data_IF_858662677996
#
_entry.id   IF_858662677996
#
_cell.length_a   1.000
_cell.length_b   1.000
_cell.length_c   1.000
_cell.angle_alpha   90.00
_cell.angle_beta   90.00
_cell.angle_gamma   90.00
#
_symmetry.space_group_name_H-M   'P 1'
#
loop_
_entity.id
_entity.type
_entity.pdbx_description
1 polymer ?
#
# COMPACT_ATOMS: atom_id res chain seq x y z
N UNK A 1 0.64 17.99 32.48
CA UNK A 1 0.25 17.60 31.16
C UNK A 1 1.40 18.37 30.27
N UNK A 2 2.21 17.90 29.27
CA UNK A 2 2.67 18.67 28.03
C UNK A 2 1.89 19.66 27.27
N UNK A 3 2.31 20.89 27.53
CA UNK A 3 2.06 21.67 26.91
C UNK A 3 1.72 21.40 25.09
N UNK A 4 0.42 21.66 24.67
CA UNK A 4 0.31 21.38 23.23
C UNK A 4 0.92 21.57 22.32
N UNK A 5 2.16 21.28 21.15
CA UNK A 5 2.92 21.92 20.54
C UNK A 5 2.29 22.21 19.64
N UNK A 6 2.66 24.31 19.58
CA UNK A 6 2.07 25.01 17.89
C UNK A 6 2.53 24.17 16.96
N UNK A 7 3.21 23.51 16.90
CA UNK A 7 3.55 22.87 15.29
C UNK A 7 3.88 21.42 16.01
N UNK A 8 3.21 20.58 14.96
CA UNK A 8 3.53 19.00 15.26
C UNK A 8 4.76 18.46 13.61
N UNK A 9 5.61 18.36 14.11
CA UNK A 9 6.46 17.69 12.78
C UNK A 9 6.52 15.73 12.89
N UNK A 10 6.48 15.47 12.12
CA UNK A 10 6.05 13.89 11.78
C UNK A 10 7.21 13.56 11.58
N UNK A 11 8.01 12.38 12.17
CA UNK A 11 8.71 11.47 11.90
C UNK A 11 8.42 10.68 11.40
N UNK A 12 9.28 10.08 10.40
CA UNK A 12 9.00 9.06 9.36
C UNK A 12 10.05 8.81 8.55
N UNK A 13 9.94 7.61 7.94
CA UNK A 13 10.79 6.36 7.40
C UNK A 13 11.47 6.57 5.71
N UNK A 14 10.88 7.33 5.33
CA UNK A 14 11.12 7.69 4.00
C UNK A 14 12.52 9.11 4.00
N UNK A 15 12.48 9.44 2.29
CA UNK A 15 13.45 9.70 2.00
C UNK A 15 14.27 10.92 3.10
N UNK A 16 15.51 10.46 2.74
CA UNK A 16 16.12 9.99 4.19
C UNK A 16 15.69 10.38 5.45
N UNK A 17 15.84 9.60 6.52
CA UNK A 17 15.65 9.57 7.39
C UNK A 17 16.39 11.00 7.96
N UNK A 18 17.64 11.04 7.16
CA UNK A 18 18.77 11.45 8.14
C UNK A 18 18.67 12.99 7.50
N UNK A 19 17.95 13.12 6.27
CA UNK A 19 17.18 14.20 6.09
C UNK A 19 16.41 14.77 6.63
N UNK A 20 15.58 14.35 6.98
CA UNK A 20 14.16 14.50 8.55
C UNK A 20 14.15 14.62 9.14
N UNK A 21 15.62 13.64 9.63
CA UNK A 21 16.09 14.16 10.79
C UNK A 21 16.43 15.73 11.28
N UNK A 22 17.71 15.98 10.03
CA UNK A 22 18.88 17.24 10.01
C UNK A 22 18.08 18.64 10.19
N UNK A 23 16.70 18.30 9.23
CA UNK A 23 15.47 19.13 9.18
C UNK A 23 15.04 19.87 10.64
N UNK A 24 14.58 19.29 11.07
CA UNK A 24 13.80 19.62 12.58
C UNK A 24 14.77 20.32 13.58
N UNK A 25 16.09 20.44 13.74
CA UNK A 25 16.89 21.27 14.48
C UNK A 25 16.78 22.63 13.40
N UNK A 26 16.66 22.73 12.52
CA UNK A 26 16.77 23.87 11.85
C UNK A 26 15.15 24.76 11.95
N UNK A 27 14.23 24.14 11.92
CA UNK A 27 12.89 24.70 11.61
C UNK A 27 12.82 24.83 13.68
N UNK A 28 13.35 24.08 14.72
CA UNK A 28 13.22 25.02 15.92
C UNK A 28 13.89 25.78 16.13
N UNK A 29 15.37 26.03 15.42
CA UNK A 29 16.24 26.75 15.44
C UNK A 29 15.79 28.63 15.19
N UNK A 30 14.38 28.34 13.94
CA UNK A 30 13.60 29.75 13.59
C UNK A 30 12.94 29.68 14.47
N UNK A 31 12.01 28.52 15.12
CA UNK A 31 10.45 28.94 15.72
C UNK A 31 11.01 29.36 17.10
N UNK A 32 11.99 29.02 18.12
CA UNK A 32 12.57 28.97 19.55
C UNK A 32 12.38 30.93 19.52
N UNK A 33 13.13 31.00 18.24
CA UNK A 33 12.76 32.79 18.77
C UNK A 33 11.68 33.46 18.74
N UNK A 34 10.55 32.94 18.22
CA UNK A 34 8.93 33.38 18.30
C UNK A 34 8.45 32.91 19.27
N UNK A 35 8.95 31.74 20.09
CA UNK A 35 8.42 31.41 21.35
C UNK A 35 7.27 29.99 20.80
N UNK A 36 7.57 29.50 19.72
CA UNK A 36 6.89 28.89 19.20
C UNK A 36 7.25 27.20 19.30
N UNK A 37 6.41 26.55 19.86
CA UNK A 37 6.97 25.39 20.16
C UNK A 37 6.92 23.98 19.20
N UNK A 38 7.53 23.17 18.73
CA UNK A 38 7.58 22.08 17.92
C UNK A 38 7.96 20.58 18.57
N UNK A 39 6.76 19.92 18.85
CA UNK A 39 6.71 18.56 19.32
C UNK A 39 6.90 17.65 17.78
N UNK A 40 6.89 16.39 18.29
CA UNK A 40 7.42 15.33 17.48
C UNK A 40 5.90 14.29 17.73
N UNK A 41 5.32 13.74 15.99
CA UNK A 41 4.51 12.46 16.08
C UNK A 41 5.31 11.91 15.15
N UNK A 42 5.21 10.12 15.73
CA UNK A 42 6.45 8.95 14.75
C UNK A 42 5.05 8.63 13.77
N UNK A 43 5.02 8.74 12.68
CA UNK A 43 4.13 8.07 11.76
C UNK A 43 5.13 7.09 10.55
N UNK A 44 6.46 6.79 11.55
CA UNK A 44 7.20 5.42 10.78
C UNK A 44 6.45 4.33 10.67
N UNK A 45 6.84 3.37 9.82
CA UNK A 45 7.06 2.10 9.83
C UNK A 45 6.85 1.65 11.13
N UNK A 46 8.00 1.75 11.43
CA UNK A 46 8.52 1.10 13.28
C UNK A 46 7.59 1.86 14.01
N UNK A 47 7.36 2.91 13.90
CA UNK A 47 6.32 3.11 15.15
C UNK A 47 5.17 2.80 14.92
N UNK A 48 4.27 2.72 13.99
CA UNK A 48 2.85 2.48 13.27
C UNK A 48 3.01 0.92 13.60
N UNK A 49 4.16 -0.14 13.83
CA UNK A 49 4.12 -1.17 13.77
C UNK A 49 4.11 -1.29 15.60
N UNK A 50 5.13 -0.75 15.96
CA UNK A 50 5.13 -1.49 17.94
C UNK A 50 3.40 -0.72 18.38
N UNK A 51 2.98 0.74 17.83
CA UNK A 51 1.67 1.39 18.58
C UNK A 51 0.59 -0.43 18.17
N UNK A 52 0.74 -0.90 17.41
CA UNK A 52 -0.30 -2.28 17.26
C UNK A 52 -0.10 -3.02 18.37
N UNK A 53 1.25 -3.70 19.16
CA UNK A 53 1.31 -4.71 19.76
C UNK A 53 1.51 -4.62 21.20
N UNK A 54 0.79 -3.26 22.01
CA UNK A 54 1.22 -3.11 23.46
C UNK A 54 1.59 -4.34 24.46
N UNK A 55 0.50 -5.01 23.83
CA UNK A 55 0.42 -5.78 24.99
C UNK A 55 1.56 -7.19 25.05
N UNK A 56 2.60 -6.80 24.11
CA UNK A 56 3.17 -7.74 24.07
C UNK A 56 4.96 -7.51 24.44
N UNK A 57 4.76 -5.62 24.37
CA UNK A 57 6.10 -4.69 24.74
C UNK A 57 6.43 -4.07 26.32
N UNK A 58 7.24 -4.57 26.49
CA UNK A 58 7.59 -3.85 27.92
C UNK A 58 7.09 -2.18 27.91
N UNK A 59 6.71 -1.78 29.18
CA UNK A 59 6.61 -0.42 29.20
C UNK A 59 7.02 1.15 28.57
N UNK A 60 8.54 0.43 28.42
CA UNK A 60 9.57 1.20 28.25
C UNK A 60 9.72 1.09 26.47
N UNK A 61 9.20 0.29 25.90
CA UNK A 61 9.17 -0.09 24.41
C UNK A 61 7.42 0.15 23.97
N UNK A 62 6.73 0.46 24.68
CA UNK A 62 5.57 0.72 24.45
C UNK A 62 5.70 2.47 23.93
N UNK A 63 4.76 2.32 22.44
CA UNK A 63 4.52 4.09 21.91
C UNK A 63 2.86 3.93 21.74
N UNK A 64 2.53 5.25 21.56
CA UNK A 64 1.14 5.85 21.34
C UNK A 64 0.95 5.68 19.78
N UNK A 65 -0.27 5.36 19.52
CA UNK A 65 -0.89 5.33 18.00
C UNK A 65 -0.84 6.92 17.68
N UNK A 66 0.46 7.53 17.36
CA UNK A 66 0.53 8.58 16.91
C UNK A 66 -0.09 9.19 15.19
N UNK A 67 -0.35 8.22 14.53
CA UNK A 67 -1.20 8.12 13.88
C UNK A 67 -3.17 8.41 13.78
N UNK A 68 -3.17 7.95 14.85
CA UNK A 68 -4.50 8.02 15.11
C UNK A 68 -4.83 9.33 15.72
N UNK A 69 -3.57 9.65 16.60
CA UNK A 69 -4.12 11.05 16.86
C UNK A 69 -3.65 12.12 16.23
N UNK A 70 -2.59 11.83 15.40
CA UNK A 70 -2.36 13.04 14.53
C UNK A 70 -4.23 13.11 13.14
N UNK A 71 -4.54 12.07 13.18
CA UNK A 71 -6.20 11.95 12.58
C UNK A 71 -6.93 12.55 13.08
N UNK A 72 -7.24 12.56 14.34
CA UNK A 72 -7.50 13.67 15.14
C UNK A 72 -6.98 15.47 15.33
N UNK A 73 -5.97 15.19 15.44
CA UNK A 73 -5.74 16.46 15.37
C UNK A 73 -5.54 17.66 13.96
N UNK A 74 -5.49 16.73 12.99
CA UNK A 74 -5.81 17.62 11.47
C UNK A 74 -6.85 18.12 11.18
N UNK A 75 -8.27 17.84 11.84
CA UNK A 75 -9.57 17.81 12.26
C UNK A 75 -9.43 19.25 12.86
N UNK A 76 -8.91 19.63 13.71
CA UNK A 76 -8.86 21.38 14.35
C UNK A 76 -8.18 22.38 13.20
N UNK A 77 -9.10 23.11 12.83
CA UNK A 77 -8.60 24.15 11.83
C UNK A 77 -6.96 25.02 12.10
N UNK A 78 -6.98 24.88 13.82
CA UNK A 78 -6.32 25.93 13.88
C UNK A 78 -4.49 24.96 13.91
N UNK A 79 -4.59 23.48 13.80
CA UNK A 79 -3.81 22.65 13.58
C UNK A 79 -2.96 23.35 12.50
N UNK A 80 -1.60 23.09 13.40
CA UNK A 80 -0.16 23.50 12.27
C UNK A 80 0.49 21.95 12.12
N UNK A 81 0.75 21.29 11.29
CA UNK A 81 1.56 19.94 10.81
C UNK A 81 2.40 19.95 9.68
N UNK A 82 3.63 20.27 10.12
CA UNK A 82 4.53 19.81 9.01
C UNK A 82 5.05 18.54 8.76
N UNK A 83 3.88 17.84 7.76
CA UNK A 83 3.95 16.12 7.52
C UNK A 83 4.66 16.31 6.60
N UNK A 84 6.16 15.07 6.59
CA UNK A 84 7.26 14.40 5.81
C UNK A 84 6.83 13.60 5.32
N UNK A 85 7.28 13.60 3.63
CA UNK A 85 6.90 11.85 3.34
C UNK A 85 6.96 10.88 4.10
N UNK A 86 6.01 9.52 4.07
CA UNK A 86 5.85 8.72 4.64
C UNK A 86 6.41 7.45 3.49
N UNK A 87 6.46 6.15 3.48
CA UNK A 87 7.22 4.83 2.61
C UNK A 87 5.18 4.27 2.57
N UNK A 88 4.59 3.67 1.86
CA UNK A 88 3.39 2.80 1.35
C UNK A 88 4.32 1.46 1.86
N UNK A 89 3.92 0.81 2.76
CA UNK A 89 4.00 -0.01 3.20
C UNK A 89 4.09 -1.22 2.60
N UNK A 90 5.16 -1.85 1.69
CA UNK A 90 5.06 -3.40 1.25
C UNK A 90 5.17 -4.55 2.31
N UNK A 91 4.33 -5.74 1.49
CA UNK A 91 4.51 -7.01 2.95
C UNK A 91 6.53 -7.19 3.36
N UNK A 92 7.21 -6.78 1.96
CA UNK A 92 8.55 -7.05 2.35
C UNK A 92 9.32 -6.18 3.16
N UNK A 93 8.32 -5.23 2.96
CA UNK A 93 8.97 -3.81 4.16
C UNK A 93 8.76 -3.87 5.59
N UNK A 94 7.13 -4.47 5.81
CA UNK A 94 6.60 -4.75 6.83
C UNK A 94 7.79 -5.66 7.72
N UNK A 95 7.76 -7.26 6.93
CA UNK A 95 8.89 -8.29 7.47
C UNK A 95 10.62 -7.74 7.45
N UNK A 96 10.58 -6.77 6.80
CA UNK A 96 11.86 -6.34 7.04
C UNK A 96 11.54 -5.06 8.42
N UNK A 97 11.08 -4.73 8.42
CA UNK A 97 10.99 -3.65 9.74
C UNK A 97 10.60 -4.65 11.03
N UNK A 98 9.83 -5.82 10.90
CA UNK A 98 9.67 -6.72 11.94
C UNK A 98 10.88 -7.24 12.00
N UNK A 99 11.49 -7.84 11.21
CA UNK A 99 13.13 -8.37 11.58
C UNK A 99 14.13 -7.36 12.32
N UNK A 100 13.85 -6.20 11.81
CA UNK A 100 14.92 -5.10 12.57
C UNK A 100 14.67 -5.21 14.43
N UNK A 101 13.20 -4.98 14.61
CA UNK A 101 12.20 -4.46 15.62
C UNK A 101 12.72 -5.89 16.53
N UNK A 102 12.76 -7.04 16.00
CA UNK A 102 12.81 -8.13 16.90
C UNK A 102 14.61 -8.19 16.95
N UNK A 103 15.48 -7.97 16.42
CA UNK A 103 16.78 -8.12 16.38
C UNK A 103 17.29 -6.92 17.61
N UNK A 104 16.54 -5.81 17.51
CA UNK A 104 16.11 -4.60 18.60
C UNK A 104 15.93 -5.16 20.01
N UNK A 105 15.31 -6.33 19.95
CA UNK A 105 14.43 -6.85 21.38
C UNK A 105 13.37 -6.27 21.34
N UNK A 106 12.83 -6.09 20.56
CA UNK A 106 11.24 -5.48 21.02
C UNK A 106 10.20 -7.18 20.33
N UNK A 107 9.11 -7.29 21.00
CA UNK A 107 8.12 -8.96 20.88
C UNK A 107 7.56 -8.50 19.99
N UNK A 108 8.00 -8.34 18.71
CA UNK A 108 6.61 -7.68 17.54
C UNK A 108 6.70 -9.37 17.05
N UNK A 109 5.36 -9.65 16.81
CA UNK A 109 5.25 -11.31 16.09
C UNK A 109 5.49 -11.16 14.47
N UNK A 110 6.02 -12.19 14.17
CA UNK A 110 5.59 -12.25 12.81
C UNK A 110 4.57 -12.06 11.85
N UNK A 111 4.92 -11.17 10.38
CA UNK A 111 3.92 -11.28 10.19
C UNK A 111 2.88 -12.53 8.58
N UNK A 112 1.77 -12.85 9.50
CA UNK A 112 1.22 -14.21 8.58
C UNK A 112 0.56 -13.86 7.27
N UNK A 113 1.43 -14.36 6.23
CA UNK A 113 0.86 -14.04 4.87
C UNK A 113 -0.23 -14.84 4.78
N UNK A 114 -0.09 -16.13 5.15
CA UNK A 114 -1.42 -17.26 5.19
C UNK A 114 -2.03 -17.38 6.63
N UNK A 115 -2.26 -17.30 6.93
CA UNK A 115 -2.98 -17.10 8.52
C UNK A 115 -4.11 -18.42 8.49
N UNK A 116 -3.88 -19.25 9.59
CA UNK A 116 -4.36 -20.17 9.51
C UNK A 116 -5.42 -20.37 11.23
N UNK A 117 -4.58 -19.16 11.85
CA UNK A 117 -5.14 -19.99 13.18
C UNK A 117 -6.18 -18.57 13.23
N UNK A 118 -6.76 -18.25 14.21
CA UNK A 118 -7.20 -17.26 14.49
C UNK A 118 -6.53 -16.05 15.22
N UNK A 119 -5.69 -16.45 15.65
CA UNK A 119 -4.55 -15.63 16.24
C UNK A 119 -3.51 -15.38 15.30
N UNK A 120 -3.02 -15.63 14.49
CA UNK A 120 -2.65 -15.65 12.95
C UNK A 120 -3.92 -14.36 12.50
N UNK A 121 -4.75 -15.08 12.45
CA UNK A 121 -5.73 -13.69 12.04
C UNK A 121 -5.95 -12.78 12.08
N UNK A 122 -5.61 -12.48 13.79
CA UNK A 122 -5.92 -11.31 15.01
C UNK A 122 -4.80 -10.72 14.01
N UNK A 123 -3.28 -11.22 14.41
CA UNK A 123 -1.84 -10.58 14.21
C UNK A 123 -2.30 -9.97 12.78
N UNK A 124 -2.77 -10.97 12.12
CA UNK A 124 -2.89 -9.92 10.36
C UNK A 124 -3.84 -9.00 10.29
N UNK A 125 -4.59 -8.80 10.80
CA UNK A 125 -5.45 -7.56 10.99
C UNK A 125 -4.72 -6.13 11.87
N UNK A 126 -3.76 -6.60 12.83
CA UNK A 126 -2.91 -5.35 13.07
C UNK A 126 -2.16 -4.67 12.18
N UNK A 127 -1.50 -5.76 11.46
CA UNK A 127 -0.56 -5.28 10.59
C UNK A 127 -1.10 -4.68 9.09
N UNK A 128 -2.51 -5.28 8.67
CA UNK A 128 -3.16 -5.00 7.86
C UNK A 128 -3.21 -3.16 8.13
N UNK A 129 -3.82 -2.95 9.12
CA UNK A 129 -3.58 -1.08 9.88
C UNK A 129 -2.72 -0.59 9.05
N UNK A 130 -1.29 -1.13 9.18
CA UNK A 130 -0.10 -0.09 8.98
C UNK A 130 0.42 -0.93 6.93
N UNK A 131 -0.10 -1.15 6.81
CA UNK A 131 -0.07 -1.90 5.59
C UNK A 131 -0.32 -0.76 4.25
N UNK A 132 0.74 -0.51 3.42
CA UNK A 132 0.18 0.02 2.39
C UNK A 132 0.44 1.77 2.36
N UNK A 133 -0.46 2.22 2.37
CA UNK A 133 -0.42 4.07 2.12
C UNK A 133 -1.63 4.54 3.31
N UNK A 134 -1.44 3.36 4.40
CA UNK A 134 -2.33 3.71 5.67
C UNK A 134 -2.21 5.17 6.58
N UNK A 135 -1.31 5.89 6.51
CA UNK A 135 -0.96 7.17 6.83
C UNK A 135 -1.38 8.45 5.97
N UNK A 136 -1.96 8.28 4.57
CA UNK A 136 -2.56 8.94 3.44
C UNK A 136 -3.96 9.12 3.94
N UNK A 137 -4.90 8.19 3.80
CA UNK A 137 -6.50 8.44 3.83
C UNK A 137 -6.62 9.10 5.93
N UNK A 138 -5.66 8.46 6.45
CA UNK A 138 -5.74 9.53 8.28
C UNK A 138 -5.45 10.69 8.07
N UNK A 139 -4.49 11.45 7.13
CA UNK A 139 -4.03 12.74 6.88
C UNK A 139 -4.77 13.70 5.95
N UNK A 140 -6.08 12.89 5.34
CA UNK A 140 -6.53 13.03 3.74
C UNK A 140 -7.31 14.86 4.06
N UNK A 141 -7.45 15.12 5.15
CA UNK A 141 -8.18 16.29 5.15
C UNK A 141 -7.42 17.05 5.12
N UNK A 142 -6.38 17.29 5.78
CA UNK A 142 -5.45 18.17 6.19
C UNK A 142 -5.11 18.39 5.12
N UNK A 143 -4.90 17.47 4.13
CA UNK A 143 -3.60 17.42 2.87
C UNK A 143 -5.16 18.30 1.84
N UNK A 144 -6.08 18.55 1.80
CA UNK A 144 -6.74 18.66 1.24
C UNK A 144 -6.89 20.20 1.28
N UNK A 145 -6.38 20.78 2.18
CA UNK A 145 -6.76 22.10 2.78
C UNK A 145 -5.95 23.00 2.91
N UNK A 146 -4.33 22.23 2.64
CA UNK A 146 -3.07 23.01 2.52
C UNK A 146 -2.36 22.54 1.21
N UNK A 147 -3.01 23.93 0.29
CA UNK A 147 -2.20 24.09 -0.59
C UNK A 147 -0.73 24.54 -0.88
N UNK A 148 -0.38 24.50 -2.20
CA UNK A 148 1.50 25.09 -1.77
C UNK A 148 0.92 26.73 -1.63
N UNK A 149 1.93 27.43 -0.79
CA UNK A 149 1.80 28.99 -1.04
C UNK A 149 1.70 29.75 -2.23
N UNK A 150 1.09 30.59 -2.98
CA UNK A 150 1.04 31.68 -3.65
C UNK A 150 2.43 32.10 -4.23
N UNK A 151 3.48 32.08 -3.64
CA UNK A 151 4.98 32.61 -4.01
C UNK A 151 5.25 31.24 -4.47
N UNK A 152 4.99 29.36 -4.08
CA UNK A 152 5.29 28.66 -4.58
C UNK A 152 4.53 28.30 -5.98
N UNK A 153 3.43 28.57 -6.12
CA UNK A 153 1.99 28.65 -7.29
C UNK A 153 2.66 29.72 -8.84
N UNK A 154 3.13 30.72 -7.94
CA UNK A 154 3.90 31.84 -9.64
C UNK A 154 5.06 31.35 -9.63
N UNK A 155 6.11 30.91 -8.78
CA UNK A 155 7.21 30.11 -9.15
C UNK A 155 7.12 29.30 -10.03
N UNK A 156 6.15 28.29 -9.94
CA UNK A 156 5.94 27.03 -10.80
C UNK A 156 5.75 27.52 -12.42
N UNK A 157 4.35 28.95 -12.18
CA UNK A 157 3.97 29.25 -13.31
C UNK A 157 4.98 29.73 -14.01
N UNK A 158 5.92 30.17 -13.79
CA UNK A 158 7.33 30.70 -14.35
C UNK A 158 8.41 30.14 -14.78
N UNK A 159 8.33 29.08 -14.10
CA UNK A 159 9.50 27.80 -13.96
C UNK A 159 9.04 26.71 -14.54
N UNK A 160 7.51 26.53 -15.64
CA UNK A 160 6.89 25.28 -15.67
C UNK A 160 7.91 24.13 -16.03
N UNK A 161 7.86 22.75 -15.42
CA UNK A 161 8.62 21.39 -15.16
C UNK A 161 8.33 21.39 -17.18
N UNK A 162 9.77 20.80 -17.57
CA UNK A 162 9.87 20.94 -18.98
C UNK A 162 9.86 19.16 -19.39
N UNK A 163 8.61 18.90 -19.51
CA UNK A 163 8.78 16.98 -20.12
C UNK A 163 9.07 17.37 -21.52
N UNK A 164 10.11 16.18 -21.28
CA UNK A 164 10.43 16.56 -23.53
C UNK A 164 9.63 16.46 -24.43
N UNK A 165 9.80 16.61 -25.47
CA UNK A 165 8.76 16.73 -26.72
C UNK A 165 8.97 14.68 -27.22
N UNK A 166 7.45 14.81 -27.26
CA UNK A 166 7.12 13.75 -27.88
C UNK A 166 7.68 13.83 -29.42
N UNK A 167 8.29 12.72 -29.67
CA UNK A 167 8.49 12.43 -31.26
C UNK A 167 7.65 11.91 -31.86
N UNK A 168 7.38 12.28 -33.61
CA UNK A 168 7.14 11.78 -34.19
C UNK A 168 7.19 10.08 -34.00
N UNK A 169 7.96 9.73 -33.95
CA UNK A 169 8.67 8.53 -34.48
C UNK A 169 8.62 7.69 -33.22
N UNK A 170 8.39 8.18 -32.05
CA UNK A 170 8.15 7.39 -30.72
C UNK A 170 7.31 6.05 -31.02
N UNK A 171 8.25 4.85 -30.49
CA UNK A 171 7.27 3.84 -30.39
C UNK A 171 6.60 3.66 -29.02
N UNK A 172 6.83 4.29 -27.99
CA UNK A 172 6.07 4.29 -26.61
C UNK A 172 4.62 4.53 -26.80
N UNK A 173 3.96 3.32 -26.41
CA UNK A 173 2.59 2.73 -26.38
C UNK A 173 1.96 1.89 -25.25
N UNK A 174 0.92 1.91 -25.31
CA UNK A 174 -0.17 0.93 -24.01
C UNK A 174 -0.33 -0.19 -24.35
N UNK A 175 -0.21 -1.31 -23.94
CA UNK A 175 -0.61 -2.16 -23.96
C UNK A 175 -1.87 -2.21 -22.93
N UNK A 176 -3.44 -2.91 -23.53
CA UNK A 176 -4.51 -2.46 -22.77
C UNK A 176 -5.06 -4.13 -23.15
N UNK A 177 -5.73 -4.67 -22.51
CA UNK A 177 -6.70 -5.70 -22.17
C UNK A 177 -7.74 -4.97 -22.58
N UNK A 178 -8.82 -5.59 -23.58
CA UNK A 178 -9.91 -5.18 -24.57
C UNK A 178 -11.31 -6.02 -24.32
N UNK A 179 -11.08 -7.64 -23.24
CA UNK A 179 -12.10 -8.44 -22.30
C UNK A 179 -11.53 -8.89 -21.52
N UNK A 180 -12.26 -9.49 -20.63
CA UNK A 180 -12.06 -10.24 -19.33
C UNK A 180 -11.14 -9.08 -18.19
N UNK A 181 -10.90 -8.13 -18.55
CA UNK A 181 -10.27 -7.09 -17.19
C UNK A 181 -11.51 -6.38 -16.48
N UNK A 182 -11.14 -5.56 -15.89
CA UNK A 182 -11.83 -5.51 -14.34
C UNK A 182 -12.43 -3.95 -15.44
N UNK A 183 -12.55 -3.40 -16.30
CA UNK A 183 -13.67 -2.44 -16.85
C UNK A 183 -14.34 -2.75 -17.97
N UNK A 184 -14.02 -4.49 -17.78
CA UNK A 184 -15.67 -4.31 -19.04
C UNK A 184 -16.39 -5.61 -18.43
N UNK A 185 -15.53 -5.86 -16.86
CA UNK A 185 -16.61 -6.77 -16.02
C UNK A 185 -17.70 -6.21 -15.27
N UNK A 186 -16.83 -4.65 -15.43
CA UNK A 186 -17.49 -3.98 -13.91
C UNK A 186 -18.71 -3.94 -14.24
N UNK A 187 -19.77 -3.94 -13.00
CA UNK A 187 -21.11 -3.83 -12.91
C UNK A 187 -21.81 -3.24 -11.51
N UNK A 188 -21.97 -1.95 -11.69
CA UNK A 188 -22.52 -0.77 -10.83
C UNK A 188 -24.03 -0.81 -10.45
N UNK A 189 -24.52 -0.51 -9.59
CA UNK A 189 -26.07 -0.34 -9.02
C UNK A 189 -26.08 0.52 -8.19
N UNK A 190 -27.20 1.56 -8.42
CA UNK A 190 -27.88 2.18 -6.87
C UNK A 190 -28.88 1.41 -6.10
N UNK A 191 -28.81 1.48 -5.06
CA UNK A 191 -29.50 0.84 -3.82
C UNK A 191 -30.75 2.03 -4.31
N UNK A 192 -31.65 0.83 -4.29
CA UNK A 192 -33.08 1.64 -4.31
C UNK A 192 -34.12 1.37 -2.68
N UNK A 193 -34.94 1.87 -2.08
CA UNK A 193 -35.48 1.50 -1.15
C UNK A 193 -35.71 0.59 -1.01
N UNK A 194 -36.38 -0.47 -2.25
CA UNK A 194 -36.57 -1.72 -2.05
C UNK A 194 -35.44 -2.90 -2.10
N UNK A 195 -34.58 -1.91 -2.05
CA UNK A 195 -33.09 -3.10 -2.29
C UNK A 195 -32.28 -3.39 -0.68
N UNK A 196 -33.07 -2.08 -0.23
CA UNK A 196 -32.20 -1.59 1.33
C UNK A 196 -32.35 -2.62 1.96
N UNK A 197 -30.99 -2.56 3.00
CA UNK A 197 -31.19 -3.85 4.04
C UNK A 197 -30.09 -4.64 3.75
N UNK A 198 -29.63 -6.05 4.64
CA UNK A 198 -28.79 -7.11 4.44
C UNK A 198 -28.58 -7.55 3.23
N UNK A 199 -27.07 -7.00 2.48
CA UNK A 199 -26.49 -8.20 1.24
C UNK A 199 -25.77 -9.36 1.54
N UNK A 200 -25.17 -10.15 0.83
CA UNK A 200 -24.39 -11.42 1.51
C UNK A 200 -23.32 -11.20 -0.30
N UNK A 201 -22.47 -11.95 -0.21
CA UNK A 201 -21.68 -12.09 -0.99
C UNK A 201 -21.26 -13.65 -1.19
N UNK A 202 -22.17 -14.42 -2.48
CA UNK A 202 -22.42 -15.75 -2.71
C UNK A 202 -21.10 -16.73 -3.62
N UNK A 203 -20.51 -17.34 -3.21
CA UNK A 203 -19.90 -18.38 -4.70
C UNK A 203 -20.64 -19.54 -5.05
N UNK A 204 -21.12 -19.09 -6.10
CA UNK A 204 -22.20 -20.29 -6.63
C UNK A 204 -20.86 -21.32 -7.85
N UNK A 205 -20.40 -22.47 -7.21
CA UNK A 205 -19.59 -23.48 -7.67
C UNK A 205 -20.31 -23.95 -9.45
N UNK A 206 -19.34 -24.33 -10.07
CA UNK A 206 -19.98 -25.00 -11.20
C UNK A 206 -20.80 -26.31 -10.89
N UNK A 207 -20.66 -27.39 -9.68
CA UNK A 207 -21.25 -28.31 -9.22
C UNK A 207 -22.74 -28.28 -8.57
N UNK A 208 -23.33 -26.96 -8.30
CA UNK A 208 -24.60 -26.41 -7.76
C UNK A 208 -24.25 -26.02 -6.20
N UNK A 209 -22.76 -26.19 -5.96
CA UNK A 209 -22.78 -25.63 -4.58
C UNK A 209 -22.82 -24.61 -4.19
N UNK A 210 -23.13 -23.94 -3.22
CA UNK A 210 -23.05 -21.97 -2.93
C UNK A 210 -22.59 -22.31 -1.62
N UNK A 211 -21.11 -21.06 -1.29
CA UNK A 211 -20.62 -20.64 -0.25
C UNK A 211 -21.01 -19.63 0.12
N UNK A 212 -21.06 -19.05 1.09
CA UNK A 212 -21.30 -17.91 1.89
C UNK A 212 -20.06 -17.62 1.97
N UNK A 213 -19.42 -16.22 1.16
CA UNK A 213 -18.19 -15.68 1.24
C UNK A 213 -18.21 -14.70 2.93
N UNK A 214 -19.58 -13.43 2.71
CA UNK A 214 -19.68 -12.77 3.54
C UNK A 214 -21.11 -12.56 3.51
N UNK A 215 -21.73 -12.64 5.18
CA UNK A 215 -23.41 -13.04 4.85
C UNK A 215 -23.98 -11.51 5.24
N UNK A 216 -23.26 -10.18 5.56
CA UNK A 216 -24.24 -9.47 5.87
C UNK A 216 -23.26 -8.01 5.65
N UNK A 217 -23.59 -7.57 4.57
CA UNK A 217 -23.31 -5.99 4.05
C UNK A 217 -24.41 -5.08 4.30
N UNK A 218 -24.49 -4.18 5.13
CA UNK A 218 -25.43 -3.57 5.33
C UNK A 218 -25.59 -2.63 4.03
N UNK A 219 -26.62 -1.71 3.71
CA UNK A 219 -27.39 -1.12 2.25
C UNK A 219 -27.90 -0.33 2.82
N UNK A 220 -27.92 1.17 2.40
CA UNK A 220 -28.80 2.28 2.70
C UNK A 220 -29.50 2.60 1.21
N UNK A 221 -30.30 3.01 0.84
CA UNK A 221 -30.90 3.48 -0.19
C UNK A 221 -30.36 4.32 -0.30
N UNK A 222 -29.80 4.75 -1.75
CA UNK A 222 -28.56 5.69 -2.22
C UNK A 222 -27.20 5.46 -2.58
N UNK A 223 -26.92 4.14 -1.58
CA UNK A 223 -25.70 3.33 -2.07
C UNK A 223 -25.42 3.27 -3.65
N UNK A 224 -23.89 3.58 -3.61
CA UNK A 224 -23.67 2.85 -5.03
C UNK A 224 -22.97 1.46 -4.81
N UNK A 225 -23.33 0.42 -5.21
CA UNK A 225 -22.95 -0.64 -5.19
C UNK A 225 -21.74 -1.19 -6.65
N UNK A 226 -20.88 -1.31 -6.46
CA UNK A 226 -19.86 -1.59 -7.66
C UNK A 226 -19.10 -2.89 -7.43
N UNK A 227 -18.98 -3.63 -8.17
CA UNK A 227 -18.53 -5.25 -8.66
C UNK A 227 -17.45 -5.36 -9.70
N UNK A 228 -16.37 -5.70 -9.83
CA UNK A 228 -15.64 -6.42 -10.87
C UNK A 228 -15.33 -7.35 -10.51
N UNK A 229 -14.26 -7.96 -11.58
CA UNK A 229 -13.66 -9.35 -12.24
C UNK A 229 -12.54 -9.00 -12.51
N UNK A 230 -11.70 -10.08 -12.82
CA UNK A 230 -10.45 -10.18 -13.63
C UNK A 230 -10.72 -11.29 -14.03
N UNK A 231 -10.25 -11.66 -15.14
CA UNK A 231 -10.18 -13.11 -16.14
C UNK A 231 -9.04 -13.76 -16.06
N UNK A 232 -8.05 -14.40 -14.62
CA UNK A 232 -6.79 -14.94 -15.25
C UNK A 232 -6.38 -15.62 -16.45
N UNK A 233 -7.39 -16.43 -16.93
CA UNK A 233 -6.84 -16.77 -18.15
C UNK A 233 -7.17 -15.71 -19.24
N UNK A 234 -7.71 -14.97 -19.33
CA UNK A 234 -7.52 -14.09 -20.26
C UNK A 234 -6.36 -13.09 -19.93
N UNK A 235 -5.77 -12.71 -18.79
CA UNK A 235 -4.71 -11.96 -18.57
C UNK A 235 -3.51 -11.97 -18.72
N UNK A 236 -3.69 -14.34 -18.73
CA UNK A 236 -2.17 -14.30 -18.98
C UNK A 236 -2.36 -14.86 -20.36
N UNK A 237 -3.13 -14.82 -21.13
CA UNK A 237 -3.11 -14.95 -22.61
C UNK A 237 -2.49 -13.54 -22.94
N UNK A 238 -2.99 -12.49 -22.60
CA UNK A 238 -2.68 -10.97 -22.76
C UNK A 238 -1.30 -11.00 -22.49
N UNK A 239 -0.42 -11.58 -21.66
CA UNK A 239 0.95 -11.31 -21.30
C UNK A 239 1.48 -12.01 -22.65
N UNK A 240 0.96 -13.54 -22.76
CA UNK A 240 1.33 -14.09 -23.84
C UNK A 240 1.91 -13.84 -24.66
N UNK A 241 0.69 -12.91 -25.35
CA UNK A 241 0.64 -12.33 -26.62
C UNK A 241 1.23 -11.08 -26.39
N UNK A 242 1.59 -10.02 -25.83
CA UNK A 242 2.56 -8.61 -25.70
C UNK A 242 3.77 -8.97 -25.67
N UNK A 243 4.26 -9.71 -24.62
CA UNK A 243 5.93 -10.05 -24.72
C UNK A 243 6.39 -10.29 -25.81
N UNK A 244 5.72 -11.17 -27.01
CA UNK A 244 6.18 -11.68 -28.37
C UNK A 244 6.19 -10.25 -29.09
N UNK A 245 5.36 -9.57 -28.93
CA UNK A 245 4.84 -8.42 -29.67
C UNK A 245 5.96 -7.02 -29.31
N UNK A 246 6.14 -6.79 -28.01
CA UNK A 246 6.97 -5.94 -27.95
C UNK A 246 8.34 -5.83 -28.28
N UNK A 247 8.81 -7.42 -28.36
CA UNK A 247 10.05 -7.94 -28.77
C UNK A 247 10.10 -7.79 -30.36
N UNK A 248 8.68 -7.84 -31.01
CA UNK A 248 8.80 -7.46 -32.25
C UNK A 248 8.93 -6.23 -32.80
N UNK A 249 8.35 -5.24 -31.86
CA UNK A 249 8.72 -3.84 -32.73
C UNK A 249 9.85 -3.43 -31.61
N UNK A 250 10.71 -4.34 -31.41
CA UNK A 250 12.09 -3.64 -30.23
C UNK A 250 11.72 -2.31 -29.29
N UNK A 251 10.74 -2.72 -28.20
CA UNK A 251 10.39 -2.19 -27.33
C UNK A 251 10.80 -2.29 -26.43
N UNK A 252 11.03 -1.83 -24.65
CA UNK A 252 10.90 -2.27 -23.73
C UNK A 252 9.34 -2.99 -22.95
N UNK A 253 9.17 -3.88 -22.58
CA UNK A 253 7.94 -4.03 -22.01
C UNK A 253 7.99 -4.01 -20.53
N UNK A 254 6.96 -2.76 -20.15
CA UNK A 254 7.25 -2.52 -18.72
C UNK A 254 5.83 -2.74 -17.91
N UNK A 255 5.67 -3.53 -17.05
CA UNK A 255 4.52 -4.18 -16.10
C UNK A 255 4.70 -3.14 -14.60
N UNK A 256 3.98 -2.10 -14.66
CA UNK A 256 4.17 -1.35 -13.07
C UNK A 256 2.55 -1.77 -12.74
N UNK A 257 2.74 -2.21 -11.26
CA UNK A 257 2.50 -2.12 -10.28
C UNK A 257 2.26 -1.46 -9.16
N UNK A 258 1.00 -1.29 -8.04
CA UNK A 258 1.03 -0.29 -6.72
C UNK A 258 0.67 -1.18 -5.78
N UNK A 259 1.32 -2.54 -5.27
CA UNK A 259 0.91 -3.66 -4.77
C UNK A 259 1.07 -2.80 -2.94
N UNK A 260 0.81 -1.22 -2.86
CA UNK A 260 0.89 -0.35 -1.77
C UNK A 260 -0.60 -0.24 -1.54
N UNK A 261 -1.20 0.86 -2.63
CA UNK A 261 -2.42 0.20 -2.93
C UNK A 261 -3.25 -0.25 -2.81
N UNK A 262 -3.47 -0.78 -3.90
CA UNK A 262 -4.06 -2.02 -4.53
C UNK A 262 -3.49 -3.35 -4.21
N UNK A 263 -3.41 -3.18 -3.07
CA UNK A 263 -2.58 -4.45 -2.06
C UNK A 263 -3.03 -5.80 -2.20
N UNK A 264 -4.16 -6.08 -3.04
CA UNK A 264 -4.94 -7.68 -3.10
C UNK A 264 -4.21 -7.78 -5.00
N UNK A 265 -5.26 -6.74 -5.63
CA UNK A 265 -5.34 -7.42 -6.89
C UNK A 265 -3.78 -7.25 -7.73
N UNK A 266 -3.13 -5.95 -7.60
CA UNK A 266 -1.77 -5.63 -8.54
C UNK A 266 -0.65 -6.67 -7.81
N UNK A 267 -0.17 -7.35 -6.94
CA UNK A 267 0.35 -8.79 -6.69
C UNK A 267 0.43 -10.00 -7.21
N UNK A 268 -1.37 -10.07 -7.16
CA UNK A 268 -1.68 -11.34 -8.04
C UNK A 268 -1.46 -10.59 -9.58
N UNK A 269 -1.98 -10.09 -10.18
CA UNK A 269 -1.76 -9.56 -11.83
C UNK A 269 -0.03 -9.67 -11.74
N UNK A 270 0.67 -9.22 -11.23
CA UNK A 270 2.36 -9.52 -10.97
C UNK A 270 2.74 -10.77 -11.29
N UNK A 271 2.41 -11.36 -10.28
CA UNK A 271 2.40 -13.15 -10.61
C UNK A 271 2.05 -13.32 -11.67
N UNK A 272 1.21 -13.95 -12.29
CA UNK A 272 0.45 -13.51 -13.50
C UNK A 272 1.71 -13.71 -14.14
N UNK A 273 1.89 -11.78 -14.45
CA UNK A 273 3.38 -11.51 -15.29
C UNK A 273 4.36 -12.80 -15.22
N UNK A 274 4.98 -12.46 -14.14
CA UNK A 274 6.18 -13.49 -13.81
C UNK A 274 6.14 -14.63 -14.02
N UNK A 275 4.99 -15.50 -13.81
CA UNK A 275 5.00 -17.08 -14.12
C UNK A 275 4.97 -16.99 -16.14
N UNK A 276 4.29 -16.09 -16.40
CA UNK A 276 4.10 -16.18 -18.05
C UNK A 276 5.53 -15.99 -18.25
N UNK A 277 5.85 -14.98 -17.81
CA UNK A 277 7.26 -14.03 -18.66
C UNK A 277 8.81 -15.46 -18.34
N UNK A 278 8.53 -16.25 -17.29
CA UNK A 278 9.05 -17.12 -16.44
C UNK A 278 8.71 -18.73 -16.79
N UNK A 279 7.64 -18.67 -17.59
CA UNK A 279 7.09 -19.90 -17.46
C UNK A 279 8.15 -21.60 -17.20
N UNK A 280 8.98 -21.63 -18.75
CA UNK A 280 9.84 -22.18 -18.39
C UNK A 280 10.99 -22.81 -16.96
N UNK A 281 11.03 -22.06 -16.00
CA UNK A 281 11.80 -22.03 -15.20
C UNK A 281 10.68 -22.52 -14.14
N UNK A 282 9.85 -22.15 -14.30
CA UNK A 282 8.32 -22.09 -13.26
C UNK A 282 7.79 -23.95 -13.42
N UNK A 283 7.57 -24.29 -14.58
CA UNK A 283 7.42 -25.92 -14.77
C UNK A 283 8.23 -26.55 -14.96
N UNK A 284 9.83 -26.23 -14.85
CA UNK A 284 10.78 -26.85 -14.43
C UNK A 284 10.84 -27.36 -13.40
N UNK A 285 10.86 -26.38 -12.23
CA UNK A 285 11.10 -26.29 -10.75
C UNK A 285 9.95 -26.18 -10.02
N UNK A 286 9.06 -26.49 -10.25
CA UNK A 286 7.55 -26.39 -9.86
C UNK A 286 7.78 -27.31 -8.45
N UNK A 287 8.15 -28.74 -8.26
CA UNK A 287 7.82 -28.77 -7.28
C UNK A 287 9.14 -28.67 -6.29
N UNK A 288 10.02 -27.56 -6.74
CA UNK A 288 11.42 -27.28 -5.54
C UNK A 288 10.81 -25.98 -5.24
N UNK A 289 9.93 -25.34 -6.07
CA UNK A 289 9.65 -24.43 -5.71
C UNK A 289 7.75 -24.50 -4.76
N UNK A 290 6.86 -25.68 -4.87
CA UNK A 290 6.03 -25.78 -4.00
C UNK A 290 7.01 -26.04 -2.96
N UNK A 291 7.65 -26.91 -2.90
CA UNK A 291 8.45 -27.34 -1.50
C UNK A 291 8.91 -25.86 -0.80
N UNK A 292 10.00 -24.84 -1.40
CA UNK A 292 10.08 -23.64 -0.85
C UNK A 292 9.12 -22.99 -0.42
N UNK A 293 7.99 -23.19 -1.04
CA UNK A 293 6.36 -22.05 -0.40
C UNK A 293 7.03 -21.30 -1.34
N UNK A 294 7.72 -20.46 -2.84
CA UNK A 294 7.93 -19.68 -3.39
C UNK A 294 6.24 -19.05 -4.12
N UNK A 295 6.49 -17.81 -3.50
CA UNK A 295 5.30 -17.12 -3.85
C UNK A 295 5.93 -15.66 -5.38
N UNK A 296 5.31 -16.33 -6.60
CA UNK A 296 5.61 -15.18 -7.80
C UNK A 296 4.81 -14.11 -7.42
N UNK A 297 4.07 -13.56 -6.57
CA UNK A 297 3.28 -12.31 -6.71
C UNK A 297 4.14 -11.49 -5.68
N UNK A 298 5.27 -12.10 -5.21
CA UNK A 298 6.45 -11.41 -4.69
C UNK A 298 7.99 -11.04 -5.68
N UNK A 299 7.62 -11.73 -6.56
CA UNK A 299 8.62 -11.57 -8.20
C UNK A 299 9.61 -12.70 -7.73
N UNK A 300 10.53 -12.44 -8.59
CA UNK A 300 11.71 -13.45 -8.75
C UNK A 300 12.39 -13.15 -7.54
N UNK A 301 12.41 -11.78 -6.59
CA UNK A 301 13.06 -11.74 -5.22
C UNK A 301 13.05 -13.01 -3.89
N UNK A 302 11.63 -13.38 -4.34
CA UNK A 302 11.22 -14.56 -2.95
C UNK A 302 11.77 -15.67 -3.98
N UNK A 303 11.78 -16.07 -4.86
CA UNK A 303 12.42 -17.11 -5.46
C UNK A 303 13.80 -17.23 -4.98
N UNK A 304 14.91 -16.19 -5.34
CA UNK A 304 16.24 -16.05 -5.20
C UNK A 304 16.48 -16.13 -3.33
N UNK A 305 15.49 -16.05 -3.05
CA UNK A 305 15.88 -15.55 -1.26
C UNK A 305 15.48 -17.14 -0.40
N UNK A 306 14.74 -17.63 -1.41
CA UNK A 306 14.04 -19.13 -0.90
C UNK A 306 14.96 -19.73 -0.94
N UNK A 307 15.83 -20.05 -2.44
CA UNK A 307 16.76 -20.73 -3.18
C UNK A 307 18.12 -20.74 -2.45
N UNK A 308 18.72 -19.57 -1.64
CA UNK A 308 19.39 -19.31 -0.97
C UNK A 308 19.35 -19.77 0.65
N UNK A 309 18.27 -19.74 1.13
CA UNK A 309 17.89 -20.59 2.20
C UNK A 309 18.31 -21.74 2.56
N UNK A 310 17.84 -22.48 1.20
CA UNK A 310 17.38 -24.18 1.39
C UNK A 310 19.10 -24.89 0.81
N UNK A 311 20.28 -23.87 0.69
CA UNK A 311 21.49 -24.25 0.67
C UNK A 311 22.46 -23.76 1.82
#
# INVERSE_FOLDING_TARGET
MSEKPDIIYTKVDEAPELASGSFLPIIQSFTQVAGVNVGTMDISLAGRIISQFPERLKPEQQQPDDLALLGDVVLDPDANVIKLPNISASNPQIEGAVAELQAQGYDIPDYPQDPKTDEEKAIKAKFDKVKGSAVNPVLRQGNSDRRAATSVKNYAKSNPHKMGKWAKDSKTNIATMTDGDFCSNEKSTTITDAMAGNGKIEFAGADGSTTVLKDKIPFESGDVVDATRMSCKALRQFFKDQVPEAKKQGVLLSLHMKATMMKVSDPIIFGHGVTVVFADVFEKHADTFKKLGVNANNGLGDVYAKIKRDR
#
